data_IF_947626454537
#
_entry.id   IF_947626454537
#
_cell.length_a   1.000
_cell.length_b   1.000
_cell.length_c   1.000
_cell.angle_alpha   90.00
_cell.angle_beta   90.00
_cell.angle_gamma   90.00
#
_symmetry.space_group_name_H-M   'P 1'
#
loop_
_entity.id
_entity.type
_entity.pdbx_description
1 polymer ?
#
# COMPACT_ATOMS: atom_id res chain seq x y z
N UNK A 1 -11.57 14.68 1.91
CA UNK A 1 -12.55 14.27 1.04
C UNK A 1 -13.73 14.46 1.10
N UNK A 2 -14.29 15.57 0.57
CA UNK A 2 -15.87 15.98 0.51
C UNK A 2 -16.60 14.74 -1.01
N UNK A 3 -17.69 14.70 -0.82
CA UNK A 3 -18.34 13.61 -1.83
C UNK A 3 -19.81 14.29 -1.81
N UNK A 4 -19.95 15.12 -2.95
CA UNK A 4 -21.04 15.40 -2.96
C UNK A 4 -22.26 15.06 -4.05
N UNK A 5 -23.33 15.12 -4.35
CA UNK A 5 -24.02 14.70 -5.53
C UNK A 5 -24.53 16.15 -6.33
N UNK A 6 -24.72 16.06 -7.22
CA UNK A 6 -24.51 17.41 -8.02
C UNK A 6 -26.39 17.62 -8.09
N UNK A 7 -27.25 16.83 -8.41
CA UNK A 7 -28.63 16.51 -8.84
C UNK A 7 -29.61 16.11 -7.49
N UNK A 8 -29.13 16.31 -6.38
CA UNK A 8 -29.68 15.87 -4.89
C UNK A 8 -30.40 14.08 -4.83
N UNK A 9 -30.03 13.39 -6.24
CA UNK A 9 -30.41 11.84 -6.00
C UNK A 9 -29.85 11.07 -5.18
N UNK A 10 -29.33 11.70 -4.06
CA UNK A 10 -29.10 10.61 -3.22
C UNK A 10 -29.59 11.29 -1.66
N UNK A 11 -30.78 10.60 -1.31
CA UNK A 11 -31.13 10.58 0.12
C UNK A 11 -30.02 10.13 1.10
N UNK A 12 -30.14 10.43 2.41
CA UNK A 12 -29.91 10.00 4.05
C UNK A 12 -29.70 8.37 3.81
N UNK A 13 -30.59 7.56 3.25
CA UNK A 13 -30.65 6.27 2.85
C UNK A 13 -28.85 5.95 2.40
N UNK A 14 -28.83 6.94 1.37
CA UNK A 14 -27.84 6.23 0.24
C UNK A 14 -26.70 6.75 0.63
N UNK A 15 -26.58 8.05 1.41
CA UNK A 15 -25.45 8.08 2.28
C UNK A 15 -25.20 7.17 3.27
N UNK A 16 -25.95 6.96 4.35
CA UNK A 16 -25.68 5.95 5.42
C UNK A 16 -24.99 5.18 4.53
N UNK A 17 -25.63 4.23 3.57
CA UNK A 17 -25.29 3.35 3.19
C UNK A 17 -23.49 3.23 2.28
N UNK A 18 -22.88 4.42 1.18
CA UNK A 18 -22.06 4.71 1.32
C UNK A 18 -21.03 4.76 2.04
N UNK A 19 -21.27 5.44 3.29
CA UNK A 19 -20.56 5.52 4.47
C UNK A 19 -20.24 4.37 5.00
N UNK A 20 -21.15 2.97 5.51
CA UNK A 20 -20.73 1.95 5.83
C UNK A 20 -19.95 1.09 5.11
N UNK A 21 -20.06 0.93 4.11
CA UNK A 21 -19.67 -0.07 2.49
C UNK A 21 -18.23 1.14 2.29
N UNK A 22 -17.86 2.14 2.56
CA UNK A 22 -16.57 2.55 3.01
C UNK A 22 -15.85 2.34 3.75
N UNK A 23 -15.93 2.45 4.68
CA UNK A 23 -15.50 2.30 6.01
C UNK A 23 -14.96 0.74 6.00
N UNK A 24 -15.81 -0.07 5.70
CA UNK A 24 -15.83 -1.89 5.53
C UNK A 24 -14.56 -1.96 4.45
N UNK A 25 -14.96 -1.12 3.25
CA UNK A 25 -13.49 -1.41 2.16
C UNK A 25 -12.35 -1.12 2.62
N UNK A 26 -12.45 0.03 3.36
CA UNK A 26 -10.71 0.77 3.99
C UNK A 26 -10.67 0.36 4.98
N UNK A 27 -11.26 -0.74 5.87
CA UNK A 27 -10.60 -2.08 6.89
C UNK A 27 -10.00 -3.40 6.01
N UNK A 28 -11.12 -4.14 5.14
CA UNK A 28 -10.68 -4.73 3.95
C UNK A 28 -9.08 -4.70 3.66
N UNK A 29 -9.02 -3.22 2.90
CA UNK A 29 -7.96 -2.46 2.39
C UNK A 29 -6.74 -2.58 3.25
N UNK A 30 -7.22 -2.44 4.20
CA UNK A 30 -5.92 -2.25 5.53
C UNK A 30 -4.44 -1.35 5.52
N UNK A 31 -5.10 -0.41 4.54
CA UNK A 31 -4.14 1.14 4.03
C UNK A 31 -4.09 1.97 4.86
N UNK A 32 -5.33 2.69 5.70
CA UNK A 32 -5.16 3.87 6.23
C UNK A 32 -5.68 3.10 7.86
N UNK A 33 -5.29 4.39 8.39
CA UNK A 33 -5.76 3.81 9.99
C UNK A 33 -6.92 4.85 9.92
N UNK A 34 -8.23 3.76 10.46
CA UNK A 34 -9.33 4.65 10.78
C UNK A 34 -9.41 4.88 12.40
N UNK A 35 -9.73 6.84 11.94
CA UNK A 35 -9.70 7.18 13.43
C UNK A 35 -11.06 7.19 14.04
N UNK A 36 -12.04 6.56 13.20
CA UNK A 36 -13.58 6.56 13.88
C UNK A 36 -13.55 5.05 14.57
N UNK A 37 -13.69 4.96 15.58
CA UNK A 37 -14.08 3.94 16.63
C UNK A 37 -15.26 3.56 16.48
N UNK A 38 -16.52 4.07 15.55
CA UNK A 38 -18.02 3.58 14.96
C UNK A 38 -17.71 3.22 13.90
N UNK A 39 -18.50 2.09 13.88
CA UNK A 39 -18.97 1.22 12.88
C UNK A 39 -20.17 1.72 12.53
N UNK A 40 -20.54 2.62 11.25
CA UNK A 40 -21.47 2.96 10.71
C UNK A 40 -22.36 1.80 10.48
N UNK A 41 -23.86 2.19 10.44
CA UNK A 41 -24.61 0.54 11.15
C UNK A 41 -25.39 0.93 9.37
N UNK A 42 -25.19 0.08 8.43
CA UNK A 42 -25.75 0.43 7.08
C UNK A 42 -27.27 0.32 6.54
N UNK A 43 -27.62 1.20 6.56
CA UNK A 43 -29.21 1.78 6.25
C UNK A 43 -30.03 0.50 5.37
N UNK A 44 -30.95 -0.28 5.39
CA UNK A 44 -31.99 -0.83 4.60
C UNK A 44 -32.15 0.07 3.30
N UNK A 45 -31.67 -0.65 2.17
CA UNK A 45 -32.06 0.11 0.66
C UNK A 45 -32.64 -0.78 0.38
N UNK A 46 -33.34 -0.55 -0.81
CA UNK A 46 -34.06 -1.63 -1.55
C UNK A 46 -32.82 -2.42 -2.51
N UNK A 47 -33.07 -3.55 -3.14
CA UNK A 47 -32.60 -4.17 -3.67
C UNK A 47 -31.83 -3.78 -5.06
N UNK A 48 -32.68 -2.87 -5.83
CA UNK A 48 -32.50 -1.65 -6.26
C UNK A 48 -31.16 -0.89 -6.70
N UNK A 49 -31.52 0.22 -4.90
CA UNK A 49 -30.96 1.33 -4.73
C UNK A 49 -29.92 0.70 -3.91
N UNK A 50 -29.70 -0.60 -3.59
CA UNK A 50 -28.51 -1.35 -3.27
C UNK A 50 -27.63 -1.39 -4.23
N UNK A 51 -28.12 -2.18 -5.71
CA UNK A 51 -26.95 -2.42 -6.74
C UNK A 51 -26.78 -0.78 -7.77
N UNK A 52 -27.14 0.18 -7.32
CA UNK A 52 -27.06 1.15 -7.93
C UNK A 52 -25.98 1.82 -7.24
N UNK A 53 -25.95 1.91 -5.67
CA UNK A 53 -24.62 2.18 -4.52
C UNK A 53 -23.69 1.10 -5.07
N UNK A 54 -23.50 -0.24 -5.07
CA UNK A 54 -22.47 -1.12 -5.09
C UNK A 54 -21.73 -0.41 -6.96
N UNK A 55 -22.69 -0.21 -7.79
CA UNK A 55 -21.95 0.25 -9.30
C UNK A 55 -21.83 1.66 -9.05
N UNK A 56 -21.98 2.66 -8.25
CA UNK A 56 -21.16 4.19 -7.87
C UNK A 56 -19.88 3.34 -7.10
N UNK A 57 -19.93 2.89 -5.99
CA UNK A 57 -18.82 2.30 -5.52
C UNK A 57 -17.55 1.47 -6.38
N UNK A 58 -18.40 0.85 -6.99
CA UNK A 58 -17.02 0.15 -8.42
C UNK A 58 -16.26 1.39 -8.70
N UNK A 59 -17.05 2.17 -9.29
CA UNK A 59 -16.43 3.54 -10.10
C UNK A 59 -15.48 4.63 -9.12
N UNK A 60 -16.36 4.35 -7.84
CA UNK A 60 -15.18 5.45 -6.92
C UNK A 60 -13.83 4.82 -6.85
N UNK A 61 -13.93 3.28 -6.90
CA UNK A 61 -12.51 2.27 -6.81
C UNK A 61 -11.65 2.90 -7.99
N UNK A 62 -11.88 3.13 -8.52
CA UNK A 62 -10.98 3.35 -10.20
C UNK A 62 -10.90 4.50 -9.80
N UNK A 63 -12.02 5.52 -9.43
CA UNK A 63 -11.30 6.91 -9.60
C UNK A 63 -10.46 7.42 -8.69
N UNK A 64 -10.56 7.16 -7.49
CA UNK A 64 -9.92 7.33 -5.98
C UNK A 64 -8.67 6.67 -6.55
N UNK A 65 -7.89 6.25 -7.19
CA UNK A 65 -6.58 6.24 -6.87
C UNK A 65 -6.20 6.74 -8.24
N UNK A 66 -6.48 7.28 -9.44
CA UNK A 66 -6.09 8.62 -9.81
C UNK A 66 -5.81 9.80 -9.81
N UNK A 67 -7.03 10.31 -8.40
CA UNK A 67 -6.59 11.14 -7.33
C UNK A 67 -5.72 11.01 -6.28
N UNK A 68 -5.25 9.90 -6.09
CA UNK A 68 -3.83 9.65 -4.93
C UNK A 68 -4.69 9.05 -3.83
N UNK A 69 -5.74 8.74 -4.09
CA UNK A 69 -6.74 8.13 -2.59
C UNK A 69 -6.77 6.51 -2.78
N UNK A 70 -5.88 5.70 -2.33
CA UNK A 70 -6.02 4.54 -2.28
C UNK A 70 -6.53 4.26 -1.50
N UNK A 71 -7.01 4.72 -0.11
CA UNK A 71 -7.75 4.05 1.24
C UNK A 71 -8.63 2.81 0.97
N UNK A 72 -10.06 2.47 0.29
CA UNK A 72 -10.50 1.75 -0.85
C UNK A 72 -10.27 0.91 -1.65
N UNK A 73 -8.73 0.74 -1.42
CA UNK A 73 -8.48 0.09 -3.31
C UNK A 73 -8.21 -1.67 -2.60
N UNK A 74 -8.54 -2.26 -2.76
CA UNK A 74 -8.65 -4.16 -2.65
C UNK A 74 -7.13 -4.24 -2.71
N UNK A 75 -6.75 -5.31 -1.62
CA UNK A 75 -5.80 -5.87 -1.71
C UNK A 75 -5.30 -6.80 -2.63
N UNK A 76 -6.41 -7.52 -3.32
CA UNK A 76 -6.77 -8.35 -4.39
C UNK A 76 -6.58 -7.53 -6.18
N UNK A 77 -5.49 -7.57 -6.04
CA UNK A 77 -5.23 -7.48 -7.85
C UNK A 77 -5.84 -8.72 -8.61
N UNK A 78 -6.78 -8.81 -8.49
CA UNK A 78 -7.09 -9.39 -9.91
C UNK A 78 -7.26 -8.16 -10.85
N UNK A 79 -6.51 -9.44 -11.85
CA UNK A 79 -6.15 -8.69 -13.69
C UNK A 79 -7.38 -8.75 -14.27
N UNK A 80 -8.43 -7.51 -13.46
CA UNK A 80 -9.24 -7.71 -14.42
C UNK A 80 -8.61 -6.27 -15.66
N UNK A 81 -8.38 -6.69 -17.27
CA UNK A 81 -8.56 -5.98 -18.18
C UNK A 81 -7.31 -5.41 -18.00
N UNK A 82 -6.58 -5.97 -18.90
CA UNK A 82 -5.45 -4.89 -19.06
C UNK A 82 -5.98 -3.72 -20.17
N UNK A 83 -6.10 -2.57 -19.27
CA UNK A 83 -5.40 -1.29 -20.23
C UNK A 83 -3.76 -1.61 -19.84
N UNK A 84 -3.28 -1.56 -20.59
CA UNK A 84 -1.73 -1.54 -21.02
C UNK A 84 -1.13 -0.17 -20.50
N UNK A 85 -0.99 -0.21 -19.12
CA UNK A 85 0.11 0.35 -18.11
C UNK A 85 1.15 -0.34 -18.35
N UNK A 86 2.15 0.32 -18.80
CA UNK A 86 3.53 0.44 -19.16
C UNK A 86 3.55 -0.70 -17.57
N UNK A 87 3.73 -1.77 -17.62
CA UNK A 87 4.14 -2.30 -16.18
C UNK A 87 5.34 -1.84 -15.62
N UNK A 88 5.82 -1.56 -14.43
CA UNK A 88 7.09 -1.32 -14.29
C UNK A 88 7.92 -2.66 -13.90
N UNK A 89 9.29 -2.81 -14.29
CA UNK A 89 10.33 -3.40 -13.87
C UNK A 89 10.22 -3.78 -12.50
N UNK A 90 10.68 -5.38 -12.61
CA UNK A 90 11.28 -5.56 -11.13
C UNK A 90 12.33 -5.28 -10.80
N UNK A 91 11.93 -4.52 -9.66
CA UNK A 91 12.85 -3.74 -9.02
C UNK A 91 14.11 -4.63 -7.94
N UNK A 92 14.72 -4.86 -7.61
CA UNK A 92 15.45 -6.02 -6.52
C UNK A 92 16.55 -4.76 -5.67
N UNK A 93 16.66 -5.19 -4.30
CA UNK A 93 17.20 -4.91 -3.50
C UNK A 93 18.23 -5.61 -2.60
N UNK A 94 19.43 -6.07 -2.84
CA UNK A 94 20.18 -7.28 -2.15
C UNK A 94 21.18 -6.20 -1.24
N UNK A 95 20.91 -7.27 0.20
CA UNK A 95 22.00 -6.87 1.54
C UNK A 95 22.82 -8.13 1.46
N UNK A 96 23.74 -8.79 0.79
CA UNK A 96 24.41 -10.16 1.03
C UNK A 96 24.49 -10.49 2.36
N UNK A 97 25.63 -9.58 3.24
CA UNK A 97 25.64 -9.35 4.54
C UNK A 97 24.73 -9.74 5.57
N UNK A 98 23.47 -9.41 4.89
CA UNK A 98 22.11 -9.79 6.12
C UNK A 98 21.28 -10.58 5.62
N UNK A 99 21.94 -11.51 4.49
CA UNK A 99 20.64 -12.59 3.85
C UNK A 99 19.68 -11.70 3.04
N UNK A 100 19.23 -10.76 2.58
CA UNK A 100 18.27 -9.64 2.12
C UNK A 100 18.49 -10.01 0.77
N UNK A 101 17.45 -9.82 -0.04
CA UNK A 101 17.00 -10.08 -1.05
C UNK A 101 15.56 -10.05 -1.79
N UNK A 102 15.33 -8.32 -1.73
CA UNK A 102 14.10 -8.37 -1.42
C UNK A 102 13.39 -7.92 -3.09
N UNK A 103 12.11 -8.16 -3.97
CA UNK A 103 11.77 -7.66 -4.95
C UNK A 103 10.62 -6.90 -4.56
N UNK A 104 10.74 -5.42 -5.78
CA UNK A 104 9.39 -4.65 -5.38
C UNK A 104 8.92 -4.67 -7.14
N UNK A 105 8.01 -4.15 -7.33
CA UNK A 105 6.96 -3.29 -8.24
C UNK A 105 6.38 -2.11 -8.14
N UNK A 106 5.95 -1.37 -9.20
CA UNK A 106 5.55 0.01 -9.36
C UNK A 106 3.80 -0.78 -9.70
N UNK A 107 2.68 -0.69 -8.98
CA UNK A 107 1.77 -1.27 -9.27
C UNK A 107 0.70 -0.20 -9.24
N UNK A 108 -0.17 0.46 -9.91
CA UNK A 108 -1.19 1.89 -9.98
C UNK A 108 -0.44 2.49 -9.43
N UNK A 109 0.71 3.10 -9.63
CA UNK A 109 1.43 4.40 -8.61
C UNK A 109 1.43 3.89 -7.33
N UNK A 110 1.62 2.32 -6.79
CA UNK A 110 2.23 2.31 -5.54
C UNK A 110 3.41 1.79 -5.56
N UNK A 111 4.12 1.61 -4.34
CA UNK A 111 5.74 0.74 -4.23
C UNK A 111 5.40 -0.83 -3.83
N UNK A 112 5.19 -1.35 -4.26
CA UNK A 112 4.15 -2.94 -3.56
C UNK A 112 5.88 -3.83 -3.65
N UNK A 113 6.22 -4.28 -2.41
CA UNK A 113 7.22 -5.25 -1.86
C UNK A 113 6.62 -6.71 -2.24
N UNK A 114 7.07 -7.59 -3.53
CA UNK A 114 6.19 -8.45 -4.09
C UNK A 114 6.77 -9.66 -2.69
N UNK A 115 5.54 -10.51 -2.86
CA UNK A 115 5.86 -11.88 -1.92
C UNK A 115 7.11 -13.13 -2.08
N UNK A 116 7.50 -13.37 -1.05
CA UNK A 116 8.89 -14.19 -1.27
C UNK A 116 9.74 -13.39 -1.06
N UNK A 117 10.14 -11.96 -1.25
CA UNK A 117 11.13 -11.22 -0.89
C UNK A 117 11.92 -11.78 0.49
N UNK A 118 12.75 -11.35 0.64
CA UNK A 118 13.49 -12.20 1.88
C UNK A 118 14.24 -10.60 2.47
N UNK A 119 13.66 -10.15 3.59
CA UNK A 119 14.04 -9.58 4.52
C UNK A 119 14.43 -9.95 5.96
N UNK A 120 15.18 -8.94 6.77
CA UNK A 120 15.86 -8.85 7.82
C UNK A 120 14.63 -9.37 8.59
N UNK A 121 15.37 -10.29 10.00
CA UNK A 121 13.76 -10.89 11.03
C UNK A 121 13.77 -9.87 11.73
N UNK A 122 14.21 -8.87 11.83
CA UNK A 122 14.15 -7.50 13.26
C UNK A 122 14.61 -6.16 12.69
N UNK A 123 14.09 -5.39 13.03
CA UNK A 123 14.62 -3.83 13.11
C UNK A 123 16.07 -4.07 13.92
N UNK A 124 17.10 -3.44 13.47
CA UNK A 124 18.69 -3.40 13.75
C UNK A 124 18.97 -2.19 14.39
N UNK A 125 18.63 -0.97 13.42
CA UNK A 125 18.95 0.20 13.46
C UNK A 125 19.04 1.08 14.21
N UNK A 126 19.91 2.29 15.08
CA UNK A 126 19.69 2.98 16.39
C UNK A 126 20.12 4.10 15.76
N UNK A 127 19.24 5.17 16.24
CA UNK A 127 19.54 6.25 15.68
C UNK A 127 20.34 6.97 16.69
N UNK A 128 21.24 7.91 16.59
CA UNK A 128 22.23 8.82 17.06
C UNK A 128 21.59 9.99 17.73
N UNK A 129 20.56 10.62 17.22
CA UNK A 129 19.92 11.93 17.41
C UNK A 129 18.77 11.57 17.62
N UNK A 130 17.37 12.90 18.70
CA UNK A 130 16.37 12.18 18.83
C UNK A 130 15.92 12.57 17.77
N UNK A 131 15.66 13.14 16.74
CA UNK A 131 14.94 13.22 15.23
C UNK A 131 15.28 11.65 14.77
N UNK A 132 16.42 11.00 14.46
CA UNK A 132 16.69 10.14 14.01
C UNK A 132 16.31 9.09 14.67
N UNK A 133 15.92 9.01 15.70
CA UNK A 133 15.33 7.97 16.99
C UNK A 133 14.16 7.76 16.88
N UNK A 134 13.27 9.18 16.11
CA UNK A 134 11.74 9.45 16.47
C UNK A 134 11.64 8.30 14.64
N UNK A 135 12.57 8.78 13.68
CA UNK A 135 12.18 8.31 12.35
C UNK A 135 11.98 6.92 12.63
N UNK A 136 13.32 6.47 13.34
CA UNK A 136 13.50 5.17 13.51
C UNK A 136 12.09 4.16 14.08
N UNK A 137 11.51 4.88 15.25
CA UNK A 137 10.42 4.04 16.16
C UNK A 137 9.61 3.81 15.01
N UNK A 138 9.32 5.10 14.09
CA UNK A 138 8.15 4.34 13.07
C UNK A 138 8.69 3.65 12.61
N UNK A 139 9.82 3.11 11.62
CA UNK A 139 9.64 2.24 10.89
C UNK A 139 9.70 0.79 11.61
N UNK A 140 10.63 0.51 13.03
CA UNK A 140 10.24 -0.12 13.78
C UNK A 140 9.10 -0.95 14.18
N UNK A 141 8.23 -0.12 14.43
CA UNK A 141 6.89 0.11 14.60
C UNK A 141 6.20 -0.68 13.75
N UNK A 142 6.41 -0.10 12.58
CA UNK A 142 5.73 -0.87 10.93
C UNK A 142 6.26 -2.10 11.09
N UNK A 143 7.38 -2.41 10.92
CA UNK A 143 8.49 -3.73 10.66
C UNK A 143 7.51 -5.05 12.05
N UNK A 144 7.54 -4.54 12.85
CA UNK A 144 6.99 -5.70 14.15
C UNK A 144 5.48 -5.55 14.13
N UNK A 145 4.56 -5.04 13.27
CA UNK A 145 3.38 -5.30 12.55
C UNK A 145 3.28 -5.97 12.04
N UNK A 146 4.06 -5.67 10.88
CA UNK A 146 4.75 -6.84 9.43
C UNK A 146 4.37 -8.21 9.92
N UNK A 147 5.20 -8.49 11.02
CA UNK A 147 5.45 -9.56 11.64
C UNK A 147 4.40 -10.06 11.83
N UNK A 148 3.69 -9.53 13.10
CA UNK A 148 2.60 -9.73 13.98
C UNK A 148 1.45 -10.26 13.24
N UNK A 149 1.27 -9.48 12.19
CA UNK A 149 0.05 -9.96 11.30
C UNK A 149 0.19 -10.78 10.18
N UNK A 150 1.65 -11.44 10.31
CA UNK A 150 1.69 -12.22 9.70
C UNK A 150 2.34 -12.19 8.18
N UNK A 151 2.58 -10.90 7.71
CA UNK A 151 2.46 -10.44 6.54
C UNK A 151 4.59 -10.68 6.35
N UNK A 152 4.90 -10.81 7.35
CA UNK A 152 6.12 -11.67 7.35
C UNK A 152 6.70 -12.94 8.06
N UNK A 153 6.71 -13.69 7.62
CA UNK A 153 7.25 -14.68 8.86
C UNK A 153 8.70 -15.04 9.08
N UNK A 154 9.26 -14.65 10.22
CA UNK A 154 10.59 -15.14 10.86
C UNK A 154 11.17 -16.40 10.50
N UNK A 155 11.74 -16.67 10.07
CA UNK A 155 12.38 -18.12 9.64
C UNK A 155 13.76 -18.32 9.79
N UNK A 156 14.34 -18.40 11.17
CA UNK A 156 15.80 -18.45 11.73
C UNK A 156 16.48 -16.95 11.47
N UNK A 157 16.99 -16.63 10.62
CA UNK A 157 18.04 -15.44 10.63
C UNK A 157 17.17 -14.66 9.40
N UNK A 158 16.34 -14.97 9.01
CA UNK A 158 15.75 -14.23 7.97
C UNK A 158 13.96 -14.13 7.98
N UNK A 159 13.85 -12.92 7.37
CA UNK A 159 12.33 -12.74 7.30
C UNK A 159 11.75 -12.99 5.91
N UNK A 160 10.29 -13.46 6.04
CA UNK A 160 10.42 -13.72 4.57
C UNK A 160 8.72 -13.52 4.28
N UNK A 161 8.41 -12.15 3.23
CA UNK A 161 7.03 -11.85 3.19
C UNK A 161 6.33 -12.80 2.00
N UNK A 162 5.03 -12.98 3.11
CA UNK A 162 4.45 -14.09 3.29
C UNK A 162 3.25 -13.36 1.69
N UNK A 163 3.31 -12.10 1.47
CA UNK A 163 1.92 -12.00 0.52
C UNK A 163 2.70 -10.40 0.50
N UNK A 164 2.10 -9.99 -1.09
CA UNK A 164 2.65 -8.45 -1.51
C UNK A 164 2.07 -7.47 -0.37
N UNK A 165 3.15 -6.24 -0.17
CA UNK A 165 3.22 -5.62 0.76
C UNK A 165 3.33 -3.69 0.01
N UNK A 166 1.84 -2.98 0.19
CA UNK A 166 2.58 -2.09 -0.63
C UNK A 166 3.19 -0.91 0.42
N UNK A 167 3.79 -0.23 0.27
CA UNK A 167 4.35 0.88 0.88
C UNK A 167 4.15 2.23 0.27
N UNK A 168 4.36 3.51 0.88
CA UNK A 168 3.99 4.88 0.64
C UNK A 168 5.30 5.14 0.19
N UNK A 169 6.57 4.37 0.04
CA UNK A 169 7.65 4.83 -0.50
C UNK A 169 8.80 3.94 -0.84
N UNK A 170 9.29 3.98 -2.09
CA UNK A 170 10.50 3.16 -2.21
C UNK A 170 11.95 2.38 -1.14
N UNK A 171 11.90 4.11 -0.03
CA UNK A 171 12.84 4.08 1.12
C UNK A 171 12.14 3.35 2.01
N UNK A 172 10.99 3.32 1.82
CA UNK A 172 10.06 2.47 2.92
C UNK A 172 10.13 1.34 3.12
N UNK A 173 10.01 1.24 2.04
CA UNK A 173 10.27 -0.17 1.18
C UNK A 173 11.72 -0.98 1.67
N UNK A 174 12.63 -0.29 1.34
CA UNK A 174 13.95 -0.99 1.34
C UNK A 174 14.63 -0.37 2.80
N UNK A 175 14.17 0.44 3.78
CA UNK A 175 14.14 0.33 5.06
C UNK A 175 13.59 -1.16 5.93
N UNK A 176 12.39 -1.18 5.52
CA UNK A 176 11.69 -2.39 6.29
C UNK A 176 12.13 -3.89 5.82
N UNK A 177 13.22 -3.83 4.31
CA UNK A 177 14.08 -4.87 3.56
C UNK A 177 15.35 -5.16 4.76
N UNK A 178 16.18 -3.87 5.20
CA UNK A 178 17.06 -3.62 5.40
C UNK A 178 17.68 -4.03 6.95
N UNK A 179 16.40 -3.44 7.81
CA UNK A 179 16.04 -3.08 9.25
C UNK A 179 16.81 -2.03 9.65
N UNK A 180 16.91 -0.66 8.25
CA UNK A 180 18.36 0.38 8.42
C UNK A 180 17.17 1.38 7.46
N UNK A 181 17.86 2.90 7.86
CA UNK A 181 17.69 4.04 6.85
C UNK A 181 18.09 3.21 5.45
N UNK A 182 17.69 3.30 4.66
CA UNK A 182 17.60 3.28 3.29
C UNK A 182 16.96 4.42 2.25
N UNK A 183 18.19 4.40 1.53
CA UNK A 183 17.85 5.74 -0.01
C UNK A 183 17.31 4.50 -1.09
N UNK A 184 15.88 4.24 -0.54
CA UNK A 184 15.05 3.80 -1.76
C UNK A 184 15.38 3.96 -3.57
N UNK A 185 15.73 5.19 -3.58
CA UNK A 185 15.82 5.90 -4.68
C UNK A 185 16.86 4.92 -5.64
N UNK A 186 18.07 4.34 -4.72
CA UNK A 186 19.48 4.45 -5.69
C UNK A 186 19.79 2.55 -4.96
N UNK A 187 19.27 2.68 -4.39
CA UNK A 187 19.27 0.90 -4.23
C UNK A 187 18.27 -0.17 -4.41
N UNK A 188 17.09 0.62 -4.93
CA UNK A 188 16.29 -0.72 -5.74
C UNK A 188 16.39 -0.87 -7.42
N UNK A 189 17.00 -1.44 -7.54
CA UNK A 189 17.90 -1.51 -9.01
C UNK A 189 17.25 -2.26 -10.03
N UNK A 190 17.03 -2.60 -11.20
CA UNK A 190 16.53 -3.19 -12.48
C UNK A 190 17.89 -3.67 -13.65
N UNK A 191 16.86 -4.01 -14.10
CA UNK A 191 18.72 -4.48 -15.31
C UNK A 191 19.25 -3.29 -16.09
N UNK A 192 18.77 -2.17 -16.06
CA UNK A 192 18.91 -0.57 -16.85
C UNK A 192 19.18 0.17 -16.06
N UNK A 193 19.19 -0.19 -14.14
CA UNK A 193 19.52 1.37 -13.48
C UNK A 193 18.76 0.63 -12.14
N UNK A 194 18.62 2.37 -11.95
CA UNK A 194 18.32 2.75 -10.44
C UNK A 194 16.53 2.75 -10.59
N UNK A 195 15.72 2.63 -9.37
CA UNK A 195 14.71 3.33 -9.24
C UNK A 195 14.65 4.88 -9.89
N UNK A 196 15.20 4.97 -9.20
CA UNK A 196 15.66 6.89 -9.60
C UNK A 196 15.28 7.16 -11.07
N UNK A 197 16.48 5.99 -11.73
CA UNK A 197 16.78 6.19 -13.46
C UNK A 197 15.07 5.78 -14.03
N UNK A 198 14.74 4.96 -13.31
CA UNK A 198 13.42 4.84 -14.04
C UNK A 198 12.41 5.91 -13.76
N UNK A 199 12.64 6.32 -12.58
CA UNK A 199 11.45 7.15 -12.78
C UNK A 199 11.84 8.85 -13.20
N UNK A 200 12.77 8.58 -14.17
CA UNK A 200 12.85 10.54 -14.87
C UNK A 200 12.71 9.69 -16.37
N UNK A 201 13.01 8.40 -16.27
CA UNK A 201 12.70 7.84 -18.09
C UNK A 201 11.18 8.32 -19.00
N UNK A 202 10.53 9.15 -18.44
CA UNK A 202 9.19 9.72 -18.90
C UNK A 202 8.89 11.16 -18.86
N UNK A 203 9.80 11.97 -18.52
CA UNK A 203 10.22 13.11 -18.06
C UNK A 203 10.88 13.81 -19.49
N UNK A 204 10.23 14.65 -20.12
CA UNK A 204 11.03 15.55 -21.21
C UNK A 204 12.12 16.30 -20.56
N UNK A 205 13.04 16.16 -21.15
CA UNK A 205 14.48 16.59 -21.25
C UNK A 205 14.95 18.12 -21.14
#
# INVERSE_FOLDING_TARGET
MLITCKDDSFNEGHWGYLEARLVELAREAQRVTLDNDQTPVARKLSEAQRSDMEAFLAQLQIILPVLGINAIRGRHLTPTVAIATDESPVFTLTESRRGVQAQAQVIGAEFVMLAGSRVVPKWTATGQSASTRRAYAGYREHHERLIADGSIVVDRDVGIVQRDIVFTSPSRAGAIATGHSCNGRDRWVWEQGTYADWEQRGLPS
#
